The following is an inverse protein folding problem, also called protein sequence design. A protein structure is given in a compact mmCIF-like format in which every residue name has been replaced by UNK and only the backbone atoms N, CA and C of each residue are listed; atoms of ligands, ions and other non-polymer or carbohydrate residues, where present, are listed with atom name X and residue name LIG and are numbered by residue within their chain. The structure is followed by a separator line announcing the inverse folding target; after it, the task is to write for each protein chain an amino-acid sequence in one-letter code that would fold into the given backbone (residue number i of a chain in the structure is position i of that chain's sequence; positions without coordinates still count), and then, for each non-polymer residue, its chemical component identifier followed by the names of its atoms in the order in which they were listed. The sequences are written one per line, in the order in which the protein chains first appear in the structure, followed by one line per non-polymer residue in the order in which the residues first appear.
data_IF_542443748737
#
_entry.id   IF_542443748737
#
_cell.length_a   1.000
_cell.length_b   1.000
_cell.length_c   1.000
_cell.angle_alpha   90.00
_cell.angle_beta   90.00
_cell.angle_gamma   90.00
#
_symmetry.space_group_name_H-M   'P 1'
#
loop_
_entity.id
_entity.type
_entity.pdbx_description
1 polymer ?
#
# COMPACT_ATOMS: atom_id res chain seq x y z
N UNK A 1 -1.77 -6.84 -25.60
CA UNK A 1 -3.03 -7.17 -24.85
C UNK A 1 -3.30 -6.67 -23.53
N UNK A 2 -4.35 -6.21 -23.21
CA UNK A 2 -4.72 -5.75 -21.83
C UNK A 2 -4.31 -6.76 -21.25
N UNK A 3 -3.31 -6.69 -20.10
CA UNK A 3 -3.25 -7.73 -18.77
C UNK A 3 -4.70 -7.09 -18.24
N UNK A 4 -5.79 -7.63 -18.34
CA UNK A 4 -6.90 -7.81 -17.20
C UNK A 4 -6.62 -8.38 -16.35
N UNK A 5 -6.15 -7.72 -15.11
CA UNK A 5 -6.69 -8.26 -13.20
C UNK A 5 -7.38 -9.46 -13.49
N UNK A 6 -5.89 -10.82 -13.52
CA UNK A 6 -6.25 -11.99 -13.68
C UNK A 6 -8.07 -12.71 -12.84
N UNK A 7 -8.70 -12.61 -14.23
CA UNK A 7 -9.77 -13.25 -14.07
C UNK A 7 -9.77 -14.99 -13.87
N UNK A 8 -8.45 -15.37 -13.22
CA UNK A 8 -8.28 -16.21 -12.17
C UNK A 8 -8.85 -16.29 -10.54
N UNK A 9 -9.19 -15.10 -10.34
CA UNK A 9 -9.85 -14.75 -8.91
C UNK A 9 -11.34 -15.43 -9.21
N UNK A 10 -11.24 -16.96 -9.01
CA UNK A 10 -12.61 -17.73 -8.40
C UNK A 10 -11.70 -18.08 -6.98
N UNK A 11 -11.20 -16.62 -6.42
CA UNK A 11 -10.84 -17.16 -5.21
C UNK A 11 -12.09 -17.71 -4.51
N UNK A 12 -12.06 -18.66 -3.64
CA UNK A 12 -12.70 -18.81 -2.83
C UNK A 12 -13.05 -17.61 -1.52
N UNK A 13 -14.72 -18.08 -1.55
CA UNK A 13 -15.52 -16.70 -0.26
C UNK A 13 -14.78 -16.75 0.91
N UNK A 14 -14.04 -17.97 1.02
CA UNK A 14 -13.28 -18.07 1.99
C UNK A 14 -11.50 -17.42 2.16
N UNK A 15 -10.71 -17.57 0.87
CA UNK A 15 -10.27 -17.21 0.78
C UNK A 15 -10.16 -15.68 0.37
N UNK A 16 -11.15 -15.20 -0.42
CA UNK A 16 -11.21 -13.52 -0.54
C UNK A 16 -11.29 -12.93 1.27
N UNK A 17 -12.43 -13.56 2.52
CA UNK A 17 -12.37 -13.46 3.34
C UNK A 17 -11.37 -12.85 4.16
N UNK A 18 -10.43 -14.09 4.11
CA UNK A 18 -9.20 -14.08 4.89
C UNK A 18 -8.29 -12.96 4.40
N UNK A 19 -8.15 -12.46 3.21
CA UNK A 19 -7.59 -11.41 2.40
C UNK A 19 -8.18 -10.07 3.75
N UNK A 20 -9.41 -9.78 3.53
CA UNK A 20 -9.94 -8.90 3.71
C UNK A 20 -9.80 -8.53 5.44
N UNK A 21 -10.13 -10.01 6.26
CA UNK A 21 -9.44 -10.03 7.36
C UNK A 21 -7.67 -9.45 7.80
N UNK A 22 -7.18 -9.82 7.06
CA UNK A 22 -5.63 -9.11 6.97
C UNK A 22 -5.61 -8.02 6.66
N UNK A 23 -6.35 -7.36 5.97
CA UNK A 23 -5.82 -5.53 5.68
C UNK A 23 -6.44 -5.24 6.65
N UNK A 24 -7.61 -5.51 6.96
CA UNK A 24 -8.14 -4.93 7.90
C UNK A 24 -7.45 -4.84 9.48
N UNK A 25 -7.08 -5.81 9.90
CA UNK A 25 -6.15 -6.23 10.90
C UNK A 25 -4.83 -5.09 10.52
N UNK A 26 -4.54 -5.17 9.67
CA UNK A 26 -3.02 -4.63 8.88
C UNK A 26 -3.15 -3.25 9.30
N UNK A 27 -4.51 -2.56 9.02
CA UNK A 27 -5.01 -1.15 9.32
C UNK A 27 -4.93 -0.62 10.66
N UNK A 28 -5.49 -1.40 11.31
CA UNK A 28 -6.14 -1.42 12.82
C UNK A 28 -4.70 -1.12 13.45
N UNK A 29 -3.88 -1.82 13.25
CA UNK A 29 -2.37 -2.14 13.58
C UNK A 29 -1.66 -0.77 13.18
N UNK A 30 -1.61 -0.45 12.10
CA UNK A 30 -0.80 0.09 11.50
C UNK A 30 -1.42 1.94 12.27
N UNK A 31 -2.70 2.35 11.94
CA UNK A 31 -3.09 2.88 12.65
C UNK A 31 -2.91 3.31 14.24
N UNK A 32 -3.23 2.24 15.32
CA UNK A 32 -2.72 1.90 16.50
C UNK A 32 -1.35 2.62 16.56
N UNK A 33 -0.47 2.35 15.89
CA UNK A 33 0.88 2.37 15.73
C UNK A 33 1.09 3.73 15.62
N UNK A 34 0.60 4.85 14.53
CA UNK A 34 0.59 5.83 14.39
C UNK A 34 0.36 6.81 15.26
N UNK A 35 -0.94 6.18 15.88
CA UNK A 35 -1.67 6.99 17.08
C UNK A 35 -0.91 7.28 18.07
N UNK A 36 0.01 6.04 18.73
CA UNK A 36 1.24 5.61 19.50
C UNK A 36 2.44 6.87 19.59
N UNK A 37 2.82 6.78 18.13
CA UNK A 37 4.56 7.62 18.29
C UNK A 37 4.85 7.55 16.93
N UNK A 38 3.93 8.09 16.00
CA UNK A 38 4.36 9.10 14.79
C UNK A 38 5.41 9.79 15.06
N UNK A 39 5.63 10.64 15.68
CA UNK A 39 6.68 11.65 16.10
C UNK A 39 8.26 10.50 15.99
N UNK A 40 7.79 9.38 16.30
CA UNK A 40 9.18 8.23 16.17
C UNK A 40 9.54 7.68 14.67
N UNK A 41 8.73 8.31 13.89
CA UNK A 41 8.61 7.65 12.67
C UNK A 41 10.09 8.05 12.01
N UNK A 42 11.06 7.50 11.00
CA UNK A 42 11.89 7.92 10.10
C UNK A 42 11.55 7.04 9.21
N UNK A 43 12.50 7.25 7.87
CA UNK A 43 12.45 6.21 6.94
C UNK A 43 14.12 6.17 6.84
N UNK A 44 14.95 6.11 7.87
CA UNK A 44 15.93 5.65 8.01
C UNK A 44 16.32 4.09 7.67
N UNK A 45 17.02 3.97 6.54
CA UNK A 45 16.92 2.56 6.40
C UNK A 45 16.25 2.07 5.67
N UNK A 46 15.64 2.59 4.87
CA UNK A 46 14.28 2.04 3.63
C UNK A 46 14.81 3.19 2.75
N UNK A 47 14.98 2.32 1.36
CA UNK A 47 15.30 3.04 -0.27
C UNK A 47 13.85 3.37 -0.85
N UNK A 48 13.54 4.33 -0.95
CA UNK A 48 12.17 4.28 -1.72
C UNK A 48 13.13 4.02 -3.43
N UNK A 49 11.95 3.25 -3.93
CA UNK A 49 11.72 3.07 -5.35
C UNK A 49 12.14 4.17 -6.30
N UNK A 50 13.11 3.59 -7.11
CA UNK A 50 13.37 4.25 -8.45
C UNK A 50 12.33 5.40 -9.05
N UNK A 51 11.23 4.60 -9.27
CA UNK A 51 9.98 5.62 -9.50
C UNK A 51 9.74 7.04 -8.75
N UNK A 52 10.20 6.72 -7.08
CA UNK A 52 10.06 8.16 -6.04
C UNK A 52 11.08 9.14 -6.40
N UNK A 53 10.67 10.10 -6.77
CA UNK A 53 11.92 10.69 -6.63
C UNK A 53 11.56 12.62 -5.48
N UNK A 54 12.40 12.79 -5.58
CA UNK A 54 12.10 14.40 -4.62
C UNK A 54 10.76 14.06 -3.69
N UNK A 55 10.45 12.81 -2.90
CA UNK A 55 9.43 13.25 -2.59
C UNK A 55 7.95 13.00 -3.16
N UNK A 56 8.30 12.88 -4.51
CA UNK A 56 7.09 13.07 -5.50
C UNK A 56 7.08 11.69 -6.53
N UNK A 57 6.31 11.46 -7.77
CA UNK A 57 6.50 9.97 -8.53
C UNK A 57 6.76 10.90 -9.59
N UNK A 58 7.43 10.32 -10.32
CA UNK A 58 7.57 10.67 -12.35
C UNK A 58 6.46 9.09 -12.79
N UNK A 59 6.00 10.49 -14.21
CA UNK A 59 4.88 8.80 -14.94
C UNK A 59 6.24 7.46 -15.50
N UNK A 60 6.13 7.00 -15.07
CA UNK A 60 6.68 5.49 -15.41
C UNK A 60 5.86 5.19 -17.01
N UNK A 61 6.52 5.34 -17.82
CA UNK A 61 6.54 4.63 -19.55
C UNK A 61 6.82 3.42 -19.34
N UNK A 62 8.15 2.86 -18.22
CA UNK A 62 8.65 1.58 -18.15
C UNK A 62 7.98 -0.15 -18.02
N UNK A 63 8.43 -0.58 -18.36
CA UNK A 63 8.05 -2.34 -17.54
C UNK A 63 7.66 -2.39 -15.94
N UNK A 64 6.52 -2.50 -16.04
CA UNK A 64 5.86 -2.48 -14.88
C UNK A 64 6.35 -3.87 -13.97
N UNK A 65 6.61 -4.52 -14.90
CA UNK A 65 6.92 -5.70 -13.92
C UNK A 65 8.61 -5.69 -14.02
N UNK A 66 9.25 -4.64 -13.90
CA UNK A 66 10.61 -4.56 -13.46
C UNK A 66 10.44 -3.63 -12.15
N UNK A 67 9.56 -3.13 -11.65
CA UNK A 67 9.36 -2.46 -11.01
C UNK A 67 8.49 -3.16 -9.56
N UNK A 68 7.59 -4.15 -9.77
CA UNK A 68 6.93 -5.16 -9.17
C UNK A 68 7.62 -5.37 -7.67
N UNK A 69 8.80 -5.86 -7.73
CA UNK A 69 9.27 -6.28 -6.60
C UNK A 69 10.26 -5.07 -5.76
N UNK A 70 10.76 -3.63 -6.57
CA UNK A 70 11.13 -2.94 -5.37
C UNK A 70 9.91 -2.01 -4.84
N UNK A 71 8.43 -1.91 -5.73
CA UNK A 71 7.66 -1.44 -5.04
C UNK A 71 7.13 -2.25 -3.77
N UNK A 72 6.90 -3.54 -4.52
CA UNK A 72 5.87 -4.50 -3.27
C UNK A 72 7.00 -4.49 -2.18
N UNK A 73 8.43 -4.43 -2.26
CA UNK A 73 9.22 -4.56 -1.21
C UNK A 73 9.44 -3.76 -0.50
N UNK A 74 9.27 -2.23 -0.84
CA UNK A 74 9.33 -1.08 -0.34
C UNK A 74 8.16 -0.66 0.83
N UNK A 75 6.99 -1.44 0.19
CA UNK A 75 5.99 -1.25 0.79
C UNK A 75 5.25 -2.06 1.92
N UNK A 76 6.08 -3.64 1.79
CA UNK A 76 6.25 -3.95 2.98
C UNK A 76 7.19 -3.95 4.05
N UNK A 77 8.80 -3.20 3.78
CA UNK A 77 9.49 -2.70 4.51
C UNK A 77 8.48 -0.93 5.48
N UNK A 78 8.00 -0.54 4.82
CA UNK A 78 7.30 0.73 4.58
C UNK A 78 6.67 0.53 5.88
N UNK A 79 5.09 -0.81 6.43
CA UNK A 79 4.45 -1.24 6.41
C UNK A 79 5.11 -1.61 7.97
N UNK A 80 6.04 -2.53 7.73
CA UNK A 80 6.68 -3.46 9.39
C UNK A 80 7.97 -2.11 9.64
N UNK A 81 7.88 -1.05 9.13
CA UNK A 81 8.31 0.10 10.13
C UNK A 81 7.38 0.76 10.69
N UNK A 82 6.08 1.17 10.04
CA UNK A 82 5.06 1.80 10.80
C UNK A 82 4.34 0.90 11.98
N UNK A 83 4.29 -0.03 11.61
CA UNK A 83 3.85 -1.11 12.95
C UNK A 83 5.19 -1.41 13.87
N UNK A 84 6.12 -0.74 13.44
CA UNK A 84 7.35 -1.06 14.98
C UNK A 84 7.09 0.09 15.78
N UNK A 85 6.35 1.67 15.26
CA UNK A 85 6.03 2.12 16.19
C UNK A 85 5.08 2.12 17.50
N UNK A 86 4.55 0.73 16.82
CA UNK A 86 3.65 0.46 18.62
C UNK A 86 4.53 -0.23 19.43
N UNK A 87 5.59 -0.54 19.35
CA UNK A 87 6.69 -0.90 20.34
C UNK A 87 5.93 -2.35 21.16
N UNK A 88 4.94 -2.81 20.45
CA UNK A 88 4.61 -4.27 20.79
C UNK A 88 5.09 -5.34 19.86
N UNK A 89 5.79 -6.30 20.42
CA UNK A 89 6.76 -7.53 19.38
C UNK A 89 5.66 -8.44 19.39
N UNK A 90 4.68 -8.65 20.13
CA UNK A 90 3.78 -10.01 19.67
C UNK A 90 3.15 -9.58 18.26
N UNK A 91 2.45 -8.36 18.55
CA UNK A 91 1.41 -8.03 17.41
C UNK A 91 2.18 -7.37 16.28
N UNK A 92 3.83 -6.97 16.23
CA UNK A 92 4.88 -7.25 15.04
C UNK A 92 4.63 -8.55 14.72
N UNK A 93 4.65 -9.41 15.34
CA UNK A 93 4.77 -10.71 14.60
C UNK A 93 3.40 -11.19 13.64
N UNK A 94 2.39 -10.73 14.18
CA UNK A 94 1.27 -10.99 13.91
C UNK A 94 1.15 -10.17 12.54
N UNK A 95 1.75 -8.80 12.13
CA UNK A 95 1.75 -8.02 11.46
C UNK A 95 2.43 -8.57 10.34
N UNK A 96 4.00 -9.41 10.52
CA UNK A 96 4.73 -10.05 9.72
C UNK A 96 3.45 -11.28 9.04
N UNK A 97 3.07 -11.95 9.39
CA UNK A 97 2.28 -13.40 8.42
C UNK A 97 1.20 -12.40 7.96
N UNK A 98 0.67 -11.12 8.25
CA UNK A 98 -0.84 -10.63 7.62
C UNK A 98 0.21 -10.06 6.55
N UNK A 99 1.56 -9.42 6.09
CA UNK A 99 2.47 -8.84 5.22
C UNK A 99 2.76 -10.26 4.44
N UNK A 100 2.84 -11.53 4.88
CA UNK A 100 3.36 -12.62 3.72
C UNK A 100 2.57 -12.99 3.24
N UNK A 101 1.02 -13.61 3.50
CA UNK A 101 -0.22 -13.67 3.21
C UNK A 101 -0.45 -12.83 2.02
N UNK A 102 -0.50 -11.42 2.64
CA UNK A 102 -1.40 -11.09 1.44
C UNK A 102 -0.32 -9.94 0.34
N UNK A 103 1.28 -10.41 0.08
CA UNK A 103 2.59 -10.23 -0.77
C UNK A 103 1.73 -10.07 -2.26
N UNK A 104 0.93 -11.42 -2.66
CA UNK A 104 0.47 -12.24 -3.80
C UNK A 104 -0.41 -11.35 -4.40
N UNK A 105 -1.33 -10.83 -3.02
CA UNK A 105 -2.43 -9.89 -3.27
C UNK A 105 -1.62 -8.21 -3.55
N UNK A 106 -0.90 -8.12 -2.66
CA UNK A 106 -0.15 -6.48 -3.81
C UNK A 106 0.29 -6.48 -4.59
N UNK A 107 1.18 -7.75 -5.00
CA UNK A 107 1.55 -7.74 -6.41
C UNK A 107 1.04 -7.36 -7.77
N UNK A 108 -0.37 -8.69 -7.46
CA UNK A 108 -1.26 -8.32 -8.01
C UNK A 108 -2.17 -6.97 -8.55
N UNK A 109 -2.27 -6.13 -7.42
CA UNK A 109 -2.51 -4.58 -7.29
C UNK A 109 -1.75 -4.28 -8.24
N UNK A 110 -0.26 -3.81 -8.09
CA UNK A 110 0.52 -2.83 -8.85
C UNK A 110 0.58 -3.32 -10.00
N UNK A 111 0.65 -4.81 -10.52
CA UNK A 111 0.33 -5.03 -11.45
C UNK A 111 -0.78 -4.28 -12.63
N UNK A 112 -1.86 -4.52 -12.32
CA UNK A 112 -3.11 -3.88 -12.52
C UNK A 112 -2.57 -2.51 -12.83
N UNK A 113 -2.94 -2.54 -14.61
CA UNK A 113 -2.63 -1.06 -14.89
C UNK A 113 -3.35 -0.23 -14.63
N UNK A 114 -4.24 -0.10 -14.29
CA UNK A 114 -5.64 0.97 -13.54
C UNK A 114 -4.99 1.39 -12.47
N UNK A 115 -4.44 0.97 -11.14
CA UNK A 115 -4.39 0.51 -10.22
C UNK A 115 -2.65 1.24 -9.69
N UNK A 116 -1.52 0.50 -10.30
CA UNK A 116 -0.49 0.94 -10.38
C UNK A 116 0.14 2.21 -9.73
N UNK A 117 -0.02 2.73 -10.56
CA UNK A 117 -0.14 4.84 -10.44
C UNK A 117 -0.58 4.78 -9.22
N UNK A 118 -1.66 4.67 -8.77
CA UNK A 118 -2.39 4.86 -7.84
C UNK A 118 -1.74 4.53 -6.46
N UNK A 119 -1.07 3.07 -6.65
CA UNK A 119 -0.39 2.33 -5.49
C UNK A 119 1.16 3.03 -5.24
N UNK A 120 1.73 3.82 -6.43
CA UNK A 120 2.95 4.13 -5.74
C UNK A 120 2.15 5.82 -5.34
N UNK A 121 1.28 6.21 -5.34
CA UNK A 121 0.97 8.22 -5.20
C UNK A 121 0.65 7.85 -4.26
N UNK A 122 0.01 7.06 -2.99
CA UNK A 122 -0.44 6.67 -1.93
C UNK A 122 0.74 6.16 -1.35
N UNK A 123 1.47 5.54 -1.92
CA UNK A 123 2.78 5.37 -0.88
C UNK A 123 4.13 6.60 -0.42
N UNK A 124 3.57 7.21 -1.61
CA UNK A 124 4.52 8.66 -1.84
C UNK A 124 3.49 9.49 -0.80
N UNK A 125 2.38 9.57 -0.91
CA UNK A 125 1.45 10.42 0.14
C UNK A 125 1.45 9.89 1.75
N UNK A 126 1.36 8.82 1.66
CA UNK A 126 1.87 8.15 3.00
C UNK A 126 2.99 8.57 3.76
N UNK A 127 4.28 8.30 2.99
CA UNK A 127 5.56 8.46 3.09
C UNK A 127 5.66 10.27 4.11
N UNK A 128 5.50 10.78 2.96
CA UNK A 128 5.24 12.24 3.38
C UNK A 128 4.51 12.73 4.62
N UNK A 129 3.41 12.21 4.40
CA UNK A 129 2.35 12.04 5.66
C UNK A 129 3.26 11.95 7.45
N UNK A 130 3.96 10.72 7.27
CA UNK A 130 4.71 9.87 8.61
C UNK A 130 6.22 10.73 8.30
N UNK A 131 6.56 11.00 8.01
CA UNK A 131 7.72 11.76 7.91
C UNK A 131 7.86 13.44 8.77
N UNK A 132 6.43 13.93 8.01
CA UNK A 132 5.73 15.24 8.69
C UNK A 132 5.08 15.06 9.54
N UNK A 133 5.17 13.74 10.54
CA UNK A 133 4.21 13.53 11.67
C UNK A 133 2.22 14.01 11.86
N UNK A 134 2.17 13.96 10.36
CA UNK A 134 0.50 14.28 9.86
C UNK A 134 -0.42 13.08 9.88
N UNK A 135 -1.04 12.95 11.41
CA UNK A 135 -1.28 11.85 11.90
C UNK A 135 -2.90 11.50 11.33
N UNK A 136 -3.29 12.79 11.16
CA UNK A 136 -5.00 12.03 10.48
C UNK A 136 -4.52 12.12 8.89
N UNK A 137 -3.51 12.99 8.13
CA UNK A 137 -3.44 12.79 6.81
C UNK A 137 -2.77 11.01 6.92
N UNK A 138 -1.94 10.05 7.29
CA UNK A 138 -1.63 9.27 7.23
C UNK A 138 -2.84 7.96 7.67
N UNK A 139 -3.33 8.31 9.05
CA UNK A 139 -4.79 7.38 9.22
C UNK A 139 -6.07 7.69 8.18
N UNK A 140 -5.87 8.74 7.03
CA UNK A 140 -6.95 8.85 6.33
C UNK A 140 -6.31 7.85 4.63
N UNK A 141 -5.28 7.78 4.81
CA UNK A 141 -4.47 6.96 3.77
C UNK A 141 -4.58 5.52 3.78
N UNK A 142 -4.21 5.32 4.80
CA UNK A 142 -4.61 4.05 5.35
C UNK A 142 -6.00 3.22 5.29
N UNK A 143 -7.23 4.43 5.91
CA UNK A 143 -8.45 3.99 5.23
C UNK A 143 -8.69 3.88 4.05
N UNK A 144 -8.19 4.85 2.95
CA UNK A 144 -8.75 5.11 1.55
C UNK A 144 -7.86 3.89 0.67
N UNK A 145 -6.71 3.45 1.09
CA UNK A 145 -6.21 2.17 0.94
C UNK A 145 -6.61 0.53 1.43
N UNK A 146 -7.27 0.41 2.77
CA UNK A 146 -7.97 -0.83 3.02
C UNK A 146 -9.31 -0.59 2.02
N UNK A 147 -10.27 0.63 1.97
CA UNK A 147 -11.66 0.19 1.64
C UNK A 147 -11.06 -0.27 -0.08
N UNK A 148 -10.22 0.63 -0.70
CA UNK A 148 -9.65 0.12 -2.10
C UNK A 148 -9.48 -1.36 -2.17
N UNK A 149 -8.86 -2.18 -1.17
CA UNK A 149 -8.72 -3.39 -0.91
C UNK A 149 -9.39 -4.44 -1.28
N UNK A 150 -10.68 -3.82 0.20
CA UNK A 150 -12.00 -4.48 0.10
C UNK A 150 -12.51 -4.61 -1.04
N UNK A 151 -13.11 -3.22 -1.94
CA UNK A 151 -13.58 -3.04 -3.32
C UNK A 151 -12.92 -4.20 -4.19
N UNK A 152 -12.03 -4.13 -4.07
CA UNK A 152 -11.13 -5.24 -5.57
C UNK A 152 -11.13 -6.62 -4.98
N UNK A 153 -11.51 -7.35 -3.46
CA UNK A 153 -11.52 -8.29 -3.06
C UNK A 153 -12.83 -8.43 -3.04
N UNK A 154 -14.02 -8.21 -3.35
CA UNK A 154 -15.46 -8.18 -3.50
C UNK A 154 -16.08 -7.87 -4.54
N UNK A 155 -15.01 -8.01 -5.96
CA UNK A 155 -14.69 -7.33 -7.35
C UNK A 155 -16.05 -6.58 -7.91
N UNK A 156 -15.02 -5.52 -6.83
CA UNK A 156 -16.19 -4.50 -7.23
C UNK A 156 -14.89 -3.64 -7.78
N UNK A 157 -14.88 -3.14 -9.84
CA UNK A 157 -14.20 -2.26 -10.25
C UNK A 157 -13.70 -1.08 -9.48
N UNK A 158 -12.03 -1.52 -9.88
CA UNK A 158 -11.40 -0.61 -9.31
C UNK A 158 -11.33 1.19 -9.80
N UNK A 159 -12.23 2.11 -8.59
CA UNK A 159 -12.18 3.55 -9.22
C UNK A 159 -10.87 4.04 -9.46
N UNK A 160 -10.18 3.86 -10.93
CA UNK A 160 -9.07 5.04 -10.71
C UNK A 160 -9.58 5.94 -10.74
N UNK A 161 -8.60 7.13 -9.98
CA UNK A 161 -8.60 8.37 -10.01
C UNK A 161 -8.24 8.41 -11.22
N UNK A 162 -8.95 9.48 -11.86
CA UNK A 162 -8.80 9.78 -13.07
C UNK A 162 -7.18 11.03 -12.61
N UNK A 163 -6.07 10.59 -13.01
CA UNK A 163 -5.09 11.36 -12.86
C UNK A 163 -5.17 13.02 -12.94
N UNK A 164 -5.32 13.64 -11.94
CA UNK A 164 -4.98 15.42 -11.91
C UNK A 164 -4.20 15.49 -12.77
N UNK A 165 -4.07 15.86 -14.67
CA UNK A 165 -3.29 16.36 -15.30
C UNK A 165 -3.69 17.86 -14.77
N UNK A 166 -2.27 18.13 -13.96
CA UNK A 166 -2.21 19.48 -13.67
C UNK A 166 -1.42 20.03 -15.28
N UNK A 167 -2.46 20.88 -16.40
CA UNK A 167 -2.18 21.28 -16.93
C UNK A 167 -1.81 22.55 -16.69
N UNK A 168 0.04 22.41 -16.69
CA UNK A 168 0.45 23.85 -16.31
C UNK A 168 0.13 24.56 -17.43
N UNK A 169 -0.60 25.94 -17.72
CA UNK A 169 -0.82 26.94 -17.98
C UNK A 169 -0.09 27.99 -17.77
#
# INVERSE_FOLDING_TARGET
MPLSFPSSVCRSIEQSRRLQNGFEIEYAFQRFAIEKSIAEFTLFGLCPPTVVRDWGFELFNNDVAALVSEVTTFQERLDERIGSLSGNHDLMRYHWEVIEQTRDFRIGEFLEPALGYQVIEETVNLMNSLMTGMREQASSILGERLQRRCDIINGCPPRARKARLHIVV
#
